data_IF_842998805950
#
_entry.id   IF_842998805950
#
_cell.length_a   1.000
_cell.length_b   1.000
_cell.length_c   1.000
_cell.angle_alpha   90.00
_cell.angle_beta   90.00
_cell.angle_gamma   90.00
#
_symmetry.space_group_name_H-M   'P 1'
#
loop_
_entity.id
_entity.type
_entity.pdbx_description
1 polymer ?
#
# COMPACT_ATOMS: atom_id res chain seq x y z
N UNK A 1 -20.91 -4.84 -15.34
CA UNK A 1 -19.83 -4.08 -14.63
C UNK A 1 -18.86 -4.61 -13.63
N UNK A 2 -17.64 -4.87 -14.57
CA UNK A 2 -16.59 -6.20 -14.03
C UNK A 2 -15.61 -5.21 -13.33
N UNK A 3 -16.05 -4.02 -12.81
CA UNK A 3 -15.08 -2.88 -12.17
C UNK A 3 -13.70 -3.09 -11.13
N UNK A 4 -13.71 -3.81 -10.47
CA UNK A 4 -13.09 -3.17 -9.21
C UNK A 4 -12.24 -4.86 -8.39
N UNK A 5 -12.63 -5.70 -8.94
CA UNK A 5 -12.10 -6.93 -8.19
C UNK A 5 -10.52 -7.16 -7.57
N UNK A 6 -9.97 -6.54 -8.07
CA UNK A 6 -8.36 -6.55 -8.25
C UNK A 6 -7.78 -5.75 -6.93
N UNK A 7 -8.21 -4.53 -6.66
CA UNK A 7 -7.87 -3.65 -5.77
C UNK A 7 -8.87 -3.58 -4.19
N UNK A 8 -10.07 -3.46 -4.83
CA UNK A 8 -10.99 -4.21 -3.45
C UNK A 8 -10.31 -5.66 -3.12
N UNK A 9 -9.90 -6.30 -3.58
CA UNK A 9 -9.60 -7.56 -3.15
C UNK A 9 -8.30 -7.53 -1.78
N UNK A 10 -7.38 -7.08 -2.75
CA UNK A 10 -5.86 -6.59 -2.18
C UNK A 10 -6.29 -5.42 -1.07
N UNK A 11 -7.29 -5.15 -1.02
CA UNK A 11 -7.49 -4.25 0.19
C UNK A 11 -7.96 -5.21 1.67
N UNK A 12 -9.19 -5.78 1.38
CA UNK A 12 -9.58 -7.16 1.90
C UNK A 12 -8.56 -7.63 2.24
N UNK A 13 -7.72 -8.35 1.47
CA UNK A 13 -6.72 -9.51 1.78
C UNK A 13 -5.22 -8.88 2.88
N UNK A 14 -5.12 -7.75 2.34
CA UNK A 14 -3.64 -7.02 3.04
C UNK A 14 -3.89 -5.84 4.38
N UNK A 15 -5.13 -5.20 4.37
CA UNK A 15 -5.74 -4.16 5.00
C UNK A 15 -6.86 -4.46 5.95
N UNK A 16 -7.62 -5.79 5.66
CA UNK A 16 -9.09 -6.19 5.84
C UNK A 16 -9.94 -4.79 5.88
N UNK A 17 -9.91 -3.80 5.28
CA UNK A 17 -10.42 -3.08 4.97
C UNK A 17 -10.91 -2.70 3.49
N UNK A 18 -12.62 -1.88 3.38
CA UNK A 18 -12.89 -1.14 2.29
C UNK A 18 -11.75 -0.68 1.54
N UNK A 19 -11.51 -0.20 0.43
CA UNK A 19 -10.72 0.18 -0.69
C UNK A 19 -11.39 1.75 -0.48
N UNK A 20 -12.22 2.90 -0.01
CA UNK A 20 -12.30 3.61 0.51
C UNK A 20 -12.23 4.03 1.88
N UNK A 21 -11.83 3.06 2.49
CA UNK A 21 -10.73 3.35 3.73
C UNK A 21 -9.26 3.31 4.07
N UNK A 22 -9.07 3.30 2.47
CA UNK A 22 -7.45 3.23 2.43
C UNK A 22 -6.84 3.93 2.74
N UNK A 23 -5.59 4.83 3.47
CA UNK A 23 -5.03 5.63 3.65
C UNK A 23 -4.21 5.81 2.77
N UNK A 24 -3.04 7.01 2.03
CA UNK A 24 -2.27 7.14 1.15
C UNK A 24 -1.40 5.99 0.83
N UNK A 25 -0.92 5.26 1.98
CA UNK A 25 0.42 4.67 2.26
C UNK A 25 -0.10 3.26 1.95
N UNK A 26 -1.43 2.72 2.06
CA UNK A 26 -1.84 1.57 2.31
C UNK A 26 -2.26 1.25 0.69
N UNK A 27 -2.71 2.40 0.24
CA UNK A 27 -3.13 2.90 -1.86
C UNK A 27 -1.89 2.69 -2.22
N UNK A 28 -0.60 3.43 -1.73
CA UNK A 28 0.67 3.04 -2.38
C UNK A 28 1.10 1.69 -2.48
N UNK A 29 0.95 0.94 -1.26
CA UNK A 29 1.39 -0.29 -1.10
C UNK A 29 0.96 -0.99 -1.95
N UNK A 30 -0.99 -1.23 -2.41
CA UNK A 30 -0.73 -1.90 -3.38
C UNK A 30 -0.68 -1.33 -4.56
N UNK A 31 -0.68 -0.27 -4.76
CA UNK A 31 -0.12 0.11 -6.39
C UNK A 31 0.97 -0.38 -6.67
N UNK A 32 2.49 -0.96 -5.67
CA UNK A 32 3.16 -1.38 -5.90
C UNK A 32 3.31 -3.00 -6.08
N UNK A 33 2.28 -3.53 -5.80
CA UNK A 33 2.11 -5.13 -6.16
C UNK A 33 2.23 -5.61 -7.40
N UNK A 34 1.01 -4.99 -8.82
CA UNK A 34 1.06 -5.35 -9.81
C UNK A 34 1.91 -5.32 -10.46
N UNK A 35 3.42 -4.79 -10.79
CA UNK A 35 4.13 -4.08 -11.23
C UNK A 35 5.13 -6.11 -10.81
N UNK A 36 5.58 -6.30 -9.28
CA UNK A 36 5.75 -7.38 -9.51
C UNK A 36 5.21 -7.77 -7.83
N UNK A 37 4.42 -8.68 -8.32
CA UNK A 37 3.73 -9.14 -7.18
C UNK A 37 4.13 -10.50 -6.06
N UNK A 38 5.23 -11.31 -6.64
CA UNK A 38 5.92 -12.12 -5.54
C UNK A 38 7.22 -11.03 -4.85
N UNK A 39 7.66 -9.79 -5.71
CA UNK A 39 8.71 -9.17 -5.02
C UNK A 39 7.86 -8.48 -4.22
N UNK A 40 7.19 -7.78 -4.43
CA UNK A 40 6.46 -6.96 -3.37
C UNK A 40 5.59 -6.83 -2.76
N UNK A 41 5.18 -7.74 -2.51
CA UNK A 41 3.94 -8.73 -1.44
C UNK A 41 4.20 -7.87 -0.29
N UNK A 42 3.78 -7.28 0.48
CA UNK A 42 4.18 -6.50 1.90
C UNK A 42 4.10 -7.52 2.74
N UNK A 43 3.46 -9.33 3.07
CA UNK A 43 3.38 -9.78 3.59
C UNK A 43 4.85 -11.06 3.78
N UNK A 44 5.25 -11.24 2.12
CA UNK A 44 6.37 -12.11 2.26
C UNK A 44 8.11 -11.33 1.93
N UNK A 45 7.79 -9.76 1.73
CA UNK A 45 8.84 -9.34 1.30
C UNK A 45 8.02 -7.66 2.04
N UNK A 46 8.40 -7.13 3.32
CA UNK A 46 7.59 -5.77 3.58
C UNK A 46 8.68 -4.53 3.31
N UNK A 47 10.23 -4.78 3.17
CA UNK A 47 11.49 -4.05 3.17
C UNK A 47 11.26 -4.02 1.41
N UNK A 48 11.33 -4.52 0.84
CA UNK A 48 11.02 -4.26 -0.86
C UNK A 48 9.55 -3.82 -1.02
N UNK A 49 8.20 -3.95 -0.81
CA UNK A 49 7.20 -3.05 -0.45
C UNK A 49 7.73 -1.96 0.06
N UNK A 50 8.23 -1.33 1.14
CA UNK A 50 8.34 0.21 1.51
C UNK A 50 9.36 0.33 0.93
N UNK A 51 10.47 0.23 -0.06
CA UNK A 51 11.28 0.93 -1.01
C UNK A 51 10.16 0.84 -2.32
N UNK A 52 9.59 0.23 -2.65
CA UNK A 52 8.82 0.45 -3.72
C UNK A 52 7.50 1.43 -3.18
N UNK A 53 7.00 1.62 -2.21
CA UNK A 53 5.95 2.41 -1.93
C UNK A 53 6.37 4.08 -1.69
N UNK A 54 7.86 4.03 -1.16
CA UNK A 54 8.25 5.12 -1.05
C UNK A 54 8.20 5.46 -2.72
N UNK A 55 8.85 5.13 -3.64
CA UNK A 55 8.91 5.41 -5.14
C UNK A 55 7.71 5.77 -5.59
N UNK A 56 6.89 5.33 -5.50
CA UNK A 56 5.26 5.61 -5.78
C UNK A 56 4.61 6.93 -5.50
N UNK A 57 5.54 6.82 -3.70
CA UNK A 57 4.63 8.71 -2.91
C UNK A 57 5.54 9.37 -3.73
N UNK A 58 6.89 9.50 -3.95
CA UNK A 58 7.73 10.44 -4.65
C UNK A 58 7.08 10.70 -6.27
N UNK A 59 6.80 9.07 -6.88
CA UNK A 59 6.34 9.70 -7.88
C UNK A 59 4.80 10.39 -8.00
N UNK A 60 3.90 10.23 -7.18
CA UNK A 60 2.83 10.61 -6.79
C UNK A 60 3.17 12.19 -6.74
N UNK A 61 4.24 12.73 -5.65
CA UNK A 61 4.75 14.21 -5.32
C UNK A 61 4.63 14.74 -6.74
N UNK A 62 5.74 14.19 -7.29
CA UNK A 62 6.42 14.83 -8.76
C UNK A 62 5.33 14.97 -9.43
N UNK A 63 4.10 14.19 -9.53
CA UNK A 63 3.00 14.85 -10.91
C UNK A 63 1.66 15.41 -9.94
N UNK A 64 2.05 15.85 -8.63
CA UNK A 64 1.11 16.82 -8.21
C UNK A 64 -0.43 16.22 -7.77
N UNK A 65 -0.02 14.66 -7.60
CA UNK A 65 -1.06 13.70 -6.76
C UNK A 65 -1.68 14.24 -5.21
N UNK A 66 -0.34 14.80 -4.74
CA UNK A 66 0.17 14.49 -3.31
C UNK A 66 0.65 15.62 -3.33
N UNK A 67 0.24 16.46 -1.17
CA UNK A 67 1.31 17.22 -1.20
C UNK A 67 2.60 16.80 -0.67
N UNK A 68 2.94 18.00 -0.03
CA UNK A 68 4.57 17.62 0.17
C UNK A 68 4.18 17.43 1.92
N UNK A 69 3.15 17.41 2.72
CA UNK A 69 2.85 17.38 3.83
C UNK A 69 2.38 15.81 4.09
N UNK A 70 1.52 15.51 2.95
CA UNK A 70 1.13 14.04 2.60
C UNK A 70 2.37 12.61 2.23
N UNK A 71 3.01 13.60 1.09
CA UNK A 71 4.01 12.37 0.96
C UNK A 71 4.79 12.18 2.11
N UNK A 72 5.38 13.41 2.96
CA UNK A 72 5.85 12.98 4.80
C UNK A 72 5.27 12.58 5.54
N UNK A 73 4.23 12.70 6.15
CA UNK A 73 3.31 11.91 6.72
C UNK A 73 3.18 10.33 6.22
N UNK A 74 3.15 10.32 4.51
CA UNK A 74 3.06 8.73 4.47
C UNK A 74 4.19 8.48 3.92
N UNK A 75 5.54 8.68 4.01
CA UNK A 75 6.77 8.21 4.47
C UNK A 75 6.81 7.65 5.47
N UNK A 76 6.47 8.76 6.67
CA UNK A 76 6.76 8.18 8.25
C UNK A 76 5.58 7.51 8.79
N UNK A 77 4.41 7.15 7.79
CA UNK A 77 3.85 5.89 8.38
C UNK A 77 4.27 4.80 8.09
N UNK A 78 3.53 3.95 8.69
CA UNK A 78 4.24 2.50 9.07
C UNK A 78 3.47 2.04 8.47
N UNK A 79 3.45 0.68 7.68
CA UNK A 79 2.53 -0.33 7.09
C UNK A 79 1.88 -1.18 7.87
N UNK A 80 0.70 -1.16 8.40
CA UNK A 80 0.22 -1.79 9.08
C UNK A 80 -0.58 -2.90 8.38
N UNK A 81 -0.60 -4.31 8.27
CA UNK A 81 -1.24 -5.61 7.50
C UNK A 81 -2.10 -6.36 8.14
N UNK A 82 -3.38 -6.56 7.85
CA UNK A 82 -4.15 -6.97 8.65
C UNK A 82 -3.36 -8.70 8.99
N UNK A 83 -2.32 -9.22 8.46
CA UNK A 83 -1.69 -10.61 9.02
C UNK A 83 -0.77 -10.32 10.10
N UNK A 84 -0.74 -8.49 10.53
CA UNK A 84 0.48 -8.73 11.90
C UNK A 84 -0.31 -8.54 13.05
N UNK A 85 -1.90 -8.52 12.79
CA UNK A 85 -2.68 -8.59 14.37
C UNK A 85 -3.19 -10.49 14.22
N UNK A 86 -2.10 -11.12 13.57
CA UNK A 86 -2.55 -12.68 14.02
C UNK A 86 -1.08 -13.16 14.15
N UNK A 87 0.08 -12.73 14.58
CA UNK A 87 0.62 -13.24 15.79
C UNK A 87 0.81 -12.97 17.53
N UNK A 88 0.03 -13.73 18.10
CA UNK A 88 0.02 -13.88 19.47
C UNK A 88 -0.95 -15.45 19.65
N UNK A 89 -0.81 -16.68 19.70
CA UNK A 89 -0.88 -17.62 20.42
C UNK A 89 -0.05 -18.81 20.12
#
# INVERSE_FOLDING_TARGET
PQGCYGVQTASAKYFNKDVSELSLVECAAIAAIPQYPTRWDPIQNPAGNKERRDVILKEMFTQGIITKEDYEEAKNTELVLATEGQEQT
#
